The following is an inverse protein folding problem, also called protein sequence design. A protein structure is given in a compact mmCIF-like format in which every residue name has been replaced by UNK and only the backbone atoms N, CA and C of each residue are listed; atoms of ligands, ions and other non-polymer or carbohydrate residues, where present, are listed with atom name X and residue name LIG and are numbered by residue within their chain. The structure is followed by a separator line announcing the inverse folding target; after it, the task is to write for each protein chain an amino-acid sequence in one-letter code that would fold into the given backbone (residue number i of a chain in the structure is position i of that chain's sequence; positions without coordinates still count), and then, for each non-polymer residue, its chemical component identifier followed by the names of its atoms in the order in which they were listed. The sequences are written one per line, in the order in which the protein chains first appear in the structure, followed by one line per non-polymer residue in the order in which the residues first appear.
data_IF_319813168458
#
_entry.id   IF_319813168458
#
_cell.length_a   1.000
_cell.length_b   1.000
_cell.length_c   1.000
_cell.angle_alpha   90.00
_cell.angle_beta   90.00
_cell.angle_gamma   90.00
#
_symmetry.space_group_name_H-M   'P 1'
#
loop_
_entity.id
_entity.type
_entity.pdbx_description
1 polymer ?
#
# COMPACT_ATOMS: atom_id res chain seq x y z
N UNK A 1 16.76 -22.15 2.74
CA UNK A 1 15.36 -21.48 2.81
C UNK A 1 15.81 -20.22 4.00
N UNK A 2 16.45 -19.45 3.59
CA UNK A 2 16.63 -18.09 3.90
C UNK A 2 16.04 -16.97 3.69
N UNK A 3 14.86 -16.53 4.18
CA UNK A 3 13.64 -15.37 3.80
C UNK A 3 12.93 -15.05 4.57
N UNK A 4 13.18 -15.50 6.22
CA UNK A 4 11.91 -15.67 6.76
C UNK A 4 11.88 -14.14 7.76
N UNK A 5 13.14 -14.19 8.07
CA UNK A 5 13.28 -12.82 8.66
C UNK A 5 12.86 -11.25 8.25
N UNK A 6 13.31 -10.91 6.98
CA UNK A 6 12.69 -9.53 6.17
C UNK A 6 11.54 -9.95 5.93
N UNK A 7 11.01 -10.57 5.58
CA UNK A 7 9.33 -10.59 5.46
C UNK A 7 8.56 -10.58 6.82
N UNK A 8 8.87 -11.32 8.02
CA UNK A 8 8.18 -10.79 9.12
C UNK A 8 8.73 -9.34 9.61
N UNK A 9 9.87 -8.70 9.62
CA UNK A 9 10.03 -7.66 9.61
C UNK A 9 9.03 -6.71 8.35
N UNK A 10 8.89 -6.81 7.54
CA UNK A 10 8.04 -6.17 6.83
C UNK A 10 6.18 -6.57 7.03
N UNK A 11 5.70 -7.54 7.54
CA UNK A 11 4.63 -7.87 7.94
C UNK A 11 4.59 -7.28 9.69
N UNK A 12 5.51 -6.89 9.82
CA UNK A 12 5.66 -5.85 11.54
C UNK A 12 5.51 -4.71 10.75
N UNK A 13 6.17 -4.31 10.11
CA UNK A 13 6.06 -2.93 9.64
C UNK A 13 4.65 -2.54 8.89
N UNK A 14 3.88 -3.19 7.86
CA UNK A 14 3.09 -3.18 7.41
C UNK A 14 1.98 -2.94 8.36
N UNK A 15 1.93 -4.23 9.35
CA UNK A 15 0.47 -3.97 10.13
C UNK A 15 0.87 -2.77 11.06
N UNK A 16 2.27 -2.39 11.63
CA UNK A 16 2.15 -1.41 12.39
C UNK A 16 1.68 0.00 11.94
N UNK A 17 2.09 0.67 10.04
CA UNK A 17 1.56 1.32 8.82
C UNK A 17 0.36 1.86 9.47
N UNK A 18 -0.40 0.29 9.09
CA UNK A 18 -2.04 0.44 8.87
C UNK A 18 -2.93 -0.32 9.98
N UNK A 19 -2.16 0.07 11.35
CA UNK A 19 -2.99 -0.70 12.61
C UNK A 19 -4.77 0.13 12.33
N UNK A 20 -4.79 0.93 11.49
CA UNK A 20 -5.83 2.02 11.53
C UNK A 20 -6.92 1.09 10.73
N UNK A 21 -6.61 0.42 9.78
CA UNK A 21 -7.31 -0.60 9.02
C UNK A 21 -7.78 -1.45 9.93
N UNK A 22 -7.14 -2.40 10.33
CA UNK A 22 -6.71 -3.91 11.35
C UNK A 22 -7.85 -3.67 12.40
N UNK A 23 -7.59 -2.15 12.96
CA UNK A 23 -8.90 -1.75 14.23
C UNK A 23 -10.14 -1.63 13.57
N UNK A 24 -10.39 -1.59 12.50
CA UNK A 24 -11.49 -1.01 11.36
C UNK A 24 -12.12 -2.08 10.56
N UNK A 25 -11.68 -3.58 11.06
CA UNK A 25 -11.84 -5.20 11.00
C UNK A 25 -11.01 -5.27 9.25
N UNK A 26 -10.15 -4.74 8.89
CA UNK A 26 -9.66 -5.31 7.82
C UNK A 26 -8.61 -6.42 8.31
N UNK A 27 -8.75 -7.56 7.57
CA UNK A 27 -7.72 -8.61 7.75
C UNK A 27 -6.56 -8.03 6.96
N UNK A 28 -4.76 -8.28 7.25
CA UNK A 28 -3.95 -8.10 6.61
C UNK A 28 -3.44 -9.31 6.20
N UNK A 29 -2.90 -9.87 4.57
CA UNK A 29 -2.39 -10.70 3.84
C UNK A 29 -1.32 -10.32 3.19
N UNK A 30 -0.20 -10.87 2.79
CA UNK A 30 1.09 -11.04 2.14
C UNK A 30 1.04 -12.08 1.14
N UNK A 31 1.26 -11.38 -0.33
CA UNK A 31 1.35 -12.28 -1.62
C UNK A 31 2.84 -11.85 -2.42
N UNK A 32 3.16 -12.75 -2.98
CA UNK A 32 4.32 -12.84 -3.50
C UNK A 32 4.00 -12.99 -4.93
N UNK A 33 4.17 -12.70 -6.00
CA UNK A 33 3.98 -13.24 -7.20
C UNK A 33 5.68 -12.81 -8.06
N UNK A 34 6.00 -14.08 -8.37
CA UNK A 34 7.13 -13.78 -9.32
C UNK A 34 6.99 -13.70 -11.10
N UNK A 35 6.68 -12.67 -11.73
CA UNK A 35 6.90 -12.42 -13.03
C UNK A 35 7.36 -13.33 -14.18
N UNK A 36 7.36 -13.55 -15.71
CA UNK A 36 8.37 -14.58 -15.90
C UNK A 36 9.14 -14.00 -16.45
N UNK A 37 9.66 -12.54 -16.52
CA UNK A 37 10.83 -11.28 -16.85
C UNK A 37 11.42 -11.20 -15.46
N UNK A 38 11.61 -12.18 -14.10
CA UNK A 38 12.36 -12.17 -13.25
C UNK A 38 11.76 -10.73 -12.56
N UNK A 39 10.97 -10.18 -12.98
CA UNK A 39 10.23 -9.06 -12.18
C UNK A 39 9.89 -10.02 -10.84
N UNK A 40 9.36 -9.68 -9.60
CA UNK A 40 8.86 -10.03 -8.38
C UNK A 40 7.51 -8.68 -8.01
N UNK A 41 6.45 -9.43 -7.31
CA UNK A 41 5.42 -7.80 -7.12
C UNK A 41 4.92 -8.90 -5.86
N UNK A 42 5.84 -8.04 -4.99
CA UNK A 42 5.09 -7.96 -3.33
C UNK A 42 3.83 -7.09 -3.13
N UNK A 43 2.60 -8.48 -2.62
CA UNK A 43 1.41 -7.58 -2.49
C UNK A 43 0.69 -7.68 -1.26
N UNK A 44 1.12 -6.49 -0.61
CA UNK A 44 0.61 -6.30 0.77
C UNK A 44 -1.46 -5.58 0.99
N UNK A 45 -1.72 -6.79 0.76
CA UNK A 45 -3.71 -6.79 1.03
C UNK A 45 -3.94 -6.38 2.36
N UNK A 46 -5.10 -5.77 2.33
CA UNK A 46 -6.02 -5.60 3.64
C UNK A 46 -7.31 -5.40 2.95
N UNK A 47 -8.27 -6.42 3.98
CA UNK A 47 -9.45 -7.44 3.07
C UNK A 47 -10.77 -6.91 3.89
N UNK A 48 -11.63 -7.00 4.20
CA UNK A 48 -12.92 -7.08 4.75
C UNK A 48 -13.53 -7.30 4.10
N UNK A 49 -14.22 -8.58 4.32
CA UNK A 49 -15.25 -9.47 3.86
C UNK A 49 -14.68 -9.82 2.49
N UNK A 50 -15.50 -9.07 1.05
CA UNK A 50 -15.14 -9.70 0.14
C UNK A 50 -14.24 -8.45 -0.65
N UNK A 51 -14.15 -7.57 -0.45
CA UNK A 51 -13.74 -6.18 -0.56
C UNK A 51 -11.67 -6.16 -0.35
N UNK A 52 -11.27 -5.50 -0.97
CA UNK A 52 -10.05 -5.06 -0.30
C UNK A 52 -9.24 -4.36 -0.86
N UNK A 53 -8.04 -3.66 -0.24
CA UNK A 53 -7.36 -3.18 -1.55
C UNK A 53 -5.68 -3.80 -1.33
N UNK A 54 -5.07 -3.24 -2.64
CA UNK A 54 -3.80 -3.80 -2.48
C UNK A 54 -2.81 -2.66 -2.71
N UNK A 55 -1.66 -2.72 -1.82
CA UNK A 55 -0.29 -1.98 -2.30
C UNK A 55 1.13 -3.12 -2.66
N UNK A 56 1.19 -2.49 -3.94
CA UNK A 56 1.76 -3.69 -4.93
C UNK A 56 3.46 -3.26 -4.95
N UNK A 57 4.21 -3.53 -4.56
CA UNK A 57 5.51 -3.00 -4.73
C UNK A 57 6.25 -4.23 -5.72
N UNK A 58 6.78 -4.16 -7.06
CA UNK A 58 7.63 -4.49 -7.63
C UNK A 58 9.64 -4.36 -7.98
N UNK A 59 9.90 -5.55 -7.59
CA UNK A 59 11.19 -5.49 -7.54
C UNK A 59 11.70 -4.80 -8.45
N UNK A 60 12.61 -4.35 -7.97
CA UNK A 60 13.71 -2.85 -8.64
C UNK A 60 12.89 -2.15 -9.54
N UNK A 61 11.40 -1.93 -9.02
CA UNK A 61 10.95 -0.55 -9.43
C UNK A 61 11.15 0.50 -8.51
N UNK A 62 10.31 1.69 -8.80
CA UNK A 62 10.43 3.02 -8.06
C UNK A 62 8.99 3.33 -7.40
N UNK A 63 7.99 2.35 -8.03
CA UNK A 63 6.41 3.11 -7.44
C UNK A 63 6.19 1.76 -6.64
N UNK A 64 5.30 2.13 -5.80
CA UNK A 64 4.41 1.81 -5.11
C UNK A 64 2.79 1.71 -5.50
N UNK A 65 1.98 0.28 -6.35
CA UNK A 65 0.71 0.71 -6.63
C UNK A 65 -0.14 0.77 -5.83
N UNK A 66 -1.52 1.17 -5.87
CA UNK A 66 -2.83 0.95 -4.48
C UNK A 66 -4.05 1.13 -6.06
N UNK A 67 -4.37 -0.26 -5.81
CA UNK A 67 -5.60 -1.05 -5.63
C UNK A 67 -6.32 -1.48 -5.05
N UNK A 68 -7.91 -1.27 -5.86
CA UNK A 68 -9.14 -1.83 -5.13
C UNK A 68 -9.62 -2.43 -5.79
N UNK A 69 -10.25 -3.14 -4.79
CA UNK A 69 -11.39 -3.92 -5.08
C UNK A 69 -12.57 -3.40 -4.31
N UNK A 70 -13.82 -2.95 -4.71
CA UNK A 70 -14.61 -3.23 -4.25
C UNK A 70 -16.37 -2.99 -4.65
N UNK A 71 -17.26 -3.83 -4.26
CA UNK A 71 -18.88 -3.72 -4.92
C UNK A 71 -17.95 -5.19 -5.80
N UNK A 72 -17.53 -5.78 -6.61
CA UNK A 72 -17.59 -6.83 -7.29
C UNK A 72 -16.38 -6.25 -8.38
N UNK A 73 -15.68 -4.99 -8.52
CA UNK A 73 -15.15 -4.11 -9.67
C UNK A 73 -14.14 -3.61 -8.91
N UNK A 74 -12.60 -3.97 -9.79
CA UNK A 74 -11.12 -3.10 -9.78
C UNK A 74 -11.36 -1.82 -9.99
N UNK A 75 -10.48 -1.12 -8.92
CA UNK A 75 -10.40 0.58 -8.89
C UNK A 75 -8.77 0.46 -9.23
N UNK A 76 -8.88 1.90 -10.08
CA UNK A 76 -7.13 1.94 -9.47
C UNK A 76 -7.06 3.63 -9.22
N UNK A 77 -7.41 3.83 -7.90
CA UNK A 77 -7.41 5.51 -7.97
C UNK A 77 -5.82 6.04 -7.52
N UNK A 78 -5.83 7.14 -8.45
CA UNK A 78 -4.46 7.76 -8.61
C UNK A 78 -4.50 8.81 -7.36
N UNK A 79 -3.55 8.06 -6.10
CA UNK A 79 -3.24 8.76 -5.02
C UNK A 79 -2.45 10.28 -5.82
N UNK A 80 -1.80 9.92 -6.28
CA UNK A 80 -0.60 11.30 -6.69
C UNK A 80 -1.35 12.81 -7.30
N UNK A 81 -3.00 11.80 -8.27
CA UNK A 81 -4.10 13.33 -8.51
C UNK A 81 -4.96 13.49 -7.08
N UNK A 82 -5.45 12.92 -6.31
CA UNK A 82 -5.62 13.17 -5.13
C UNK A 82 -5.23 13.75 -4.06
N UNK A 83 -3.74 13.70 -3.78
CA UNK A 83 -3.01 14.23 -2.72
C UNK A 83 -1.86 14.75 -3.49
N UNK A 84 -1.83 15.90 -4.60
CA UNK A 84 -0.72 16.44 -5.84
C UNK A 84 -0.30 17.29 -4.41
N UNK A 85 -0.68 17.86 -3.41
CA UNK A 85 0.25 18.56 -2.68
C UNK A 85 1.02 18.06 -1.44
N UNK A 86 0.54 16.85 -1.31
CA UNK A 86 1.20 15.96 -0.40
C UNK A 86 2.54 15.31 -1.47
N UNK A 87 2.24 15.00 -2.61
CA UNK A 87 3.25 14.23 -3.49
C UNK A 87 4.36 15.36 -3.85
N UNK A 88 3.92 16.50 -3.94
CA UNK A 88 4.71 17.77 -4.20
C UNK A 88 5.95 17.82 -3.03
N UNK A 89 5.09 17.82 -1.86
CA UNK A 89 6.06 17.85 -0.50
C UNK A 89 6.99 16.95 -0.31
N UNK A 90 6.49 15.45 -0.65
CA UNK A 90 6.75 14.41 -0.92
C UNK A 90 8.60 14.39 -2.04
N UNK A 91 8.07 14.79 -3.04
CA UNK A 91 8.85 14.90 -3.68
C UNK A 91 10.10 16.40 -3.58
N UNK A 92 9.69 16.96 -3.36
CA UNK A 92 10.85 18.02 -2.71
C UNK A 92 11.35 17.30 -1.63
N UNK A 93 11.03 16.84 -0.73
CA UNK A 93 11.40 16.42 0.33
C UNK A 93 13.12 15.34 -0.13
N UNK A 94 13.21 14.68 -1.14
CA UNK A 94 13.67 13.53 -1.89
C UNK A 94 14.09 13.94 -2.99
N UNK A 95 14.40 15.39 -3.45
CA UNK A 95 15.01 15.99 -4.34
C UNK A 95 16.80 15.49 -4.79
N UNK A 96 17.60 15.35 -3.79
CA UNK A 96 18.80 15.15 -3.53
C UNK A 96 18.90 13.33 -3.45
N UNK A 97 18.11 12.77 -2.85
CA UNK A 97 18.12 11.65 -2.77
C UNK A 97 16.86 10.63 -2.60
N UNK A 98 17.04 9.58 -3.56
CA UNK A 98 15.67 8.55 -3.78
C UNK A 98 15.02 8.24 -2.21
N UNK A 99 13.89 7.99 -1.96
CA UNK A 99 13.26 7.57 -0.85
C UNK A 99 13.12 6.28 -1.00
N UNK A 100 13.71 5.83 0.47
CA UNK A 100 13.44 4.46 0.39
C UNK A 100 12.02 3.57 0.39
N UNK A 101 12.35 1.98 0.28
CA UNK A 101 10.96 2.01 0.34
C UNK A 101 9.67 1.92 1.67
N UNK A 102 10.41 1.55 2.87
CA UNK A 102 9.66 2.49 4.13
C UNK A 102 9.39 3.74 3.83
N UNK A 103 10.31 4.65 3.67
CA UNK A 103 9.84 6.13 3.31
C UNK A 103 8.40 6.15 2.71
N UNK A 104 8.43 5.41 1.31
CA UNK A 104 7.45 4.86 0.24
C UNK A 104 6.19 5.12 0.95
N UNK A 105 6.34 3.45 1.39
CA UNK A 105 5.37 3.09 2.84
C UNK A 105 4.74 3.68 3.43
N UNK A 106 5.17 4.24 4.17
CA UNK A 106 4.92 5.41 5.48
C UNK A 106 4.18 6.52 4.89
N UNK A 107 4.54 7.05 3.30
CA UNK A 107 4.09 8.03 2.70
C UNK A 107 2.60 7.21 2.39
N UNK A 108 2.67 6.99 1.46
CA UNK A 108 1.69 6.36 1.17
C UNK A 108 0.37 5.62 2.65
N UNK A 109 0.88 5.22 3.87
CA UNK A 109 0.09 5.18 5.10
C UNK A 109 -0.72 6.31 5.48
N UNK A 110 0.03 7.60 5.27
CA UNK A 110 -0.22 8.92 6.13
C UNK A 110 -1.63 9.14 5.20
N UNK A 111 -1.30 8.90 3.46
CA UNK A 111 -2.53 9.05 2.20
C UNK A 111 -3.37 8.31 3.12
N UNK A 112 -3.05 7.19 2.87
CA UNK A 112 -4.78 6.30 3.15
C UNK A 112 -5.30 6.60 4.45
N UNK A 113 -4.23 6.76 5.66
CA UNK A 113 -5.11 7.39 6.87
C UNK A 113 -6.11 8.39 6.50
N UNK A 114 -5.78 9.54 5.85
CA UNK A 114 -6.53 10.60 5.28
C UNK A 114 -7.76 10.22 5.11
N UNK A 115 -7.71 9.29 3.69
CA UNK A 115 -8.75 8.40 3.52
C UNK A 115 -9.82 7.86 3.95
N UNK A 116 -9.23 7.03 5.12
CA UNK A 116 -10.20 6.59 6.05
C UNK A 116 -10.82 7.18 7.01
N UNK A 117 -10.79 8.68 7.19
CA UNK A 117 -11.64 9.75 7.65
C UNK A 117 -12.89 10.36 6.50
N UNK A 118 -12.92 9.70 6.07
CA UNK A 118 -14.49 9.70 5.21
C UNK A 118 -15.32 8.17 5.14
N UNK A 119 -16.29 8.57 5.29
CA UNK A 119 -17.62 7.20 5.58
C UNK A 119 -16.97 5.98 4.41
N UNK A 120 -16.48 6.10 3.46
CA UNK A 120 -16.36 5.26 2.36
C UNK A 120 -14.93 5.20 1.97
N UNK A 121 -14.18 4.14 1.95
CA UNK A 121 -12.70 4.01 1.57
C UNK A 121 -12.65 3.30 -0.07
N UNK A 122 -12.93 4.21 -1.05
CA UNK A 122 -13.07 4.15 -2.22
C UNK A 122 -13.90 3.12 -2.65
N UNK A 123 -14.62 3.16 -2.33
CA UNK A 123 -16.03 1.72 -2.44
C UNK A 123 -16.28 1.35 -1.34
N UNK A 124 -15.25 1.19 -0.24
CA UNK A 124 -15.40 0.19 0.95
C UNK A 124 -16.31 0.66 1.91
N UNK A 125 -17.08 0.54 2.20
CA UNK A 125 -17.81 1.11 3.78
C UNK A 125 -16.87 0.72 4.91
N UNK A 126 -16.44 1.19 5.77
CA UNK A 126 -15.66 1.22 7.03
C UNK A 126 -16.62 1.15 8.26
#
# INVERSE_FOLDING_TARGET
MENSNDELEIEREMKTLFAYFIERGFSYRYFYEKGGDSSCVYIYRFQRGKDFFDLREVSGGDELNFVVYANGNYQFPSLKYLYKKEFKKFSVKHLFKKPTAQEKREFFAVLLKEETKKENFFGIKL
#
